data_IF_499346416694
#
_entry.id   IF_499346416694
#
_cell.length_a   1.000
_cell.length_b   1.000
_cell.length_c   1.000
_cell.angle_alpha   90.00
_cell.angle_beta   90.00
_cell.angle_gamma   90.00
#
_symmetry.space_group_name_H-M   'P 1'
#
loop_
_entity.id
_entity.type
_entity.pdbx_description
1 polymer ?
#
# COMPACT_ATOMS: atom_id res chain seq x y z
N UNK A 1 23.82 8.66 30.23
CA UNK A 1 23.50 9.25 29.61
C UNK A 1 22.13 8.59 28.65
N UNK A 2 20.94 8.90 28.75
CA UNK A 2 20.03 7.64 28.28
C UNK A 2 19.71 8.34 27.00
N UNK A 3 19.37 7.04 26.04
CA UNK A 3 18.16 7.32 24.91
C UNK A 3 17.19 5.90 25.37
N UNK A 4 16.21 6.29 26.28
CA UNK A 4 14.91 5.67 26.60
C UNK A 4 14.43 5.11 24.55
N UNK A 5 14.71 3.93 23.88
CA UNK A 5 13.85 3.97 23.16
C UNK A 5 12.61 2.94 23.74
N UNK A 6 11.40 4.14 23.92
CA UNK A 6 10.03 3.75 23.48
C UNK A 6 9.50 3.51 22.69
N UNK A 7 9.02 2.04 22.68
CA UNK A 7 7.84 1.94 22.10
C UNK A 7 7.56 2.35 20.33
N UNK A 8 8.32 2.13 19.23
CA UNK A 8 7.91 2.52 18.32
C UNK A 8 7.47 1.40 16.61
N UNK A 9 7.12 0.30 17.23
CA UNK A 9 6.97 -0.26 16.36
C UNK A 9 5.89 0.21 15.40
N UNK A 10 4.70 0.28 16.52
CA UNK A 10 2.84 -0.02 15.92
C UNK A 10 3.13 1.67 15.12
N UNK A 11 3.90 2.95 15.79
CA UNK A 11 4.29 4.26 14.69
C UNK A 11 4.52 4.14 13.47
N UNK A 12 5.69 3.19 13.70
CA UNK A 12 6.27 2.63 12.12
C UNK A 12 5.50 2.46 11.24
N UNK A 13 4.78 1.27 11.48
CA UNK A 13 3.73 0.71 10.82
C UNK A 13 2.42 1.18 10.34
N UNK A 14 2.29 2.02 11.01
CA UNK A 14 0.99 3.23 10.63
C UNK A 14 1.67 4.13 9.42
N UNK A 15 2.54 4.53 9.95
CA UNK A 15 3.26 5.71 8.62
C UNK A 15 3.57 4.88 7.70
N UNK A 16 4.36 4.00 7.67
CA UNK A 16 5.07 3.03 6.19
C UNK A 16 3.23 2.74 5.57
N UNK A 17 2.73 2.12 6.21
CA UNK A 17 1.43 1.43 5.40
C UNK A 17 0.60 2.48 4.81
N UNK A 18 0.28 4.13 5.68
CA UNK A 18 -0.21 5.08 4.56
C UNK A 18 0.53 5.69 3.99
N UNK A 19 1.55 5.64 4.12
CA UNK A 19 2.61 6.35 2.57
C UNK A 19 2.67 5.26 1.31
N UNK A 20 2.56 3.75 1.31
CA UNK A 20 2.19 3.00 0.86
C UNK A 20 0.96 3.00 -0.03
N UNK A 21 -0.15 3.39 1.08
CA UNK A 21 -1.82 3.44 0.06
C UNK A 21 -1.68 4.70 -0.54
N UNK A 22 -0.98 5.70 -0.12
CA UNK A 22 -0.81 6.72 -1.50
C UNK A 22 0.02 6.45 -2.64
N UNK A 23 1.34 6.12 -2.37
CA UNK A 23 1.77 5.71 -3.85
C UNK A 23 1.01 4.65 -4.45
N UNK A 24 -0.10 3.59 -3.70
CA UNK A 24 -0.49 3.04 -4.50
C UNK A 24 -1.56 3.45 -5.49
N UNK A 25 -2.66 4.49 -4.55
CA UNK A 25 -3.50 5.70 -5.17
C UNK A 25 -2.66 5.92 -6.67
N UNK A 26 -1.60 6.78 -6.26
CA UNK A 26 -1.19 7.38 -7.75
C UNK A 26 -1.15 6.31 -8.86
N UNK A 27 -0.11 5.03 -8.64
CA UNK A 27 -0.18 4.10 -9.41
C UNK A 27 -0.84 3.95 -10.41
N UNK A 28 -2.08 3.96 -9.44
CA UNK A 28 -3.80 3.19 -10.04
C UNK A 28 -4.05 4.40 -11.11
N UNK A 29 -3.81 5.93 -10.54
CA UNK A 29 -4.84 7.18 -11.06
C UNK A 29 -4.20 7.21 -12.32
N UNK A 30 -2.36 7.29 -12.33
CA UNK A 30 -1.69 7.62 -13.61
C UNK A 30 -1.27 6.04 -14.45
N UNK A 31 -1.83 4.87 -14.06
CA UNK A 31 -1.63 3.66 -14.49
C UNK A 31 0.04 3.42 -15.01
N UNK A 32 0.71 3.56 -13.68
CA UNK A 32 2.04 3.27 -13.50
C UNK A 32 2.77 2.55 -12.64
N UNK A 33 3.98 2.86 -12.17
CA UNK A 33 4.46 2.18 -11.10
C UNK A 33 5.64 3.21 -10.71
N UNK A 34 5.51 3.63 -9.19
CA UNK A 34 6.58 4.64 -8.98
C UNK A 34 8.02 3.65 -8.78
N UNK A 35 8.52 3.45 -9.40
CA UNK A 35 10.20 2.98 -9.74
C UNK A 35 11.09 3.50 -8.54
N UNK A 36 11.43 4.71 -8.35
CA UNK A 36 11.76 5.43 -6.98
C UNK A 36 11.76 4.49 -6.27
N UNK A 37 10.24 4.62 -5.55
CA UNK A 37 9.76 4.06 -4.42
C UNK A 37 9.67 2.27 -4.01
N UNK A 38 10.10 1.85 -5.27
CA UNK A 38 10.48 -0.22 -5.07
C UNK A 38 10.99 -0.09 -3.50
N UNK A 39 11.74 0.53 -2.90
CA UNK A 39 12.76 0.20 -2.14
C UNK A 39 11.74 0.31 -0.78
N UNK A 40 10.85 1.39 -1.09
CA UNK A 40 9.92 1.61 0.14
C UNK A 40 8.85 -0.12 0.28
N UNK A 41 8.12 -0.08 -0.84
CA UNK A 41 7.43 -1.33 -0.89
C UNK A 41 8.01 -2.64 -0.66
N UNK A 42 9.71 -2.79 -1.08
CA UNK A 42 10.38 -4.38 -0.65
C UNK A 42 10.84 -3.88 1.10
N UNK A 43 11.02 -2.95 1.41
CA UNK A 43 11.17 -2.97 2.90
C UNK A 43 10.25 -2.98 3.74
N UNK A 44 8.51 -2.39 3.35
CA UNK A 44 7.80 -2.71 4.20
C UNK A 44 7.18 -4.34 3.79
N UNK A 45 7.50 -4.89 2.82
CA UNK A 45 6.99 -6.47 2.37
C UNK A 45 7.79 -7.10 2.96
N UNK A 46 8.83 -6.78 2.99
CA UNK A 46 9.61 -7.76 4.20
C UNK A 46 10.29 -7.51 5.82
N UNK A 47 9.33 -6.42 6.06
CA UNK A 47 9.69 -6.49 7.26
C UNK A 47 8.46 -6.83 8.06
N UNK A 48 8.47 -7.86 9.36
CA UNK A 48 7.57 -8.46 10.45
C UNK A 48 7.48 -7.27 11.36
N UNK A 49 5.68 -7.59 11.28
CA UNK A 49 4.57 -6.60 12.10
C UNK A 49 4.32 -7.73 13.01
N UNK A 50 2.94 -7.00 13.86
CA UNK A 50 2.25 -7.75 14.90
C UNK A 50 1.21 -8.74 13.84
N UNK A 51 0.22 -9.35 14.39
CA UNK A 51 -0.15 -10.44 14.06
C UNK A 51 -1.56 -9.47 12.76
N UNK A 52 -2.22 -8.54 13.80
CA UNK A 52 -3.07 -7.02 13.06
C UNK A 52 -2.49 -6.74 11.91
N UNK A 53 -1.11 -5.96 12.13
CA UNK A 53 -0.55 -5.78 11.03
C UNK A 53 -0.12 -6.31 9.70
N UNK A 54 0.29 -7.83 10.45
CA UNK A 54 0.62 -8.51 9.12
C UNK A 54 -0.65 -8.81 8.27
N UNK A 55 -1.72 -9.07 8.78
CA UNK A 55 -3.18 -9.20 8.34
C UNK A 55 -3.48 -7.84 7.52
N UNK A 56 -2.97 -6.84 7.49
CA UNK A 56 -3.06 -5.53 7.28
C UNK A 56 -2.33 -4.98 5.73
N UNK A 57 -0.95 -5.46 6.05
CA UNK A 57 0.35 -6.06 5.15
C UNK A 57 -0.34 -7.12 3.84
N UNK A 58 -0.72 -8.11 4.10
CA UNK A 58 -1.37 -9.02 3.34
C UNK A 58 -2.58 -8.45 2.37
N UNK A 59 -3.00 -7.91 3.15
CA UNK A 59 -4.18 -7.28 2.12
C UNK A 59 -3.92 -5.99 1.39
N UNK A 60 -2.65 -5.25 1.37
CA UNK A 60 -2.37 -4.04 0.59
C UNK A 60 -1.63 -4.71 -0.35
N UNK A 61 -0.44 -6.02 0.28
CA UNK A 61 0.23 -6.94 -0.87
C UNK A 61 -1.16 -7.42 -1.92
N UNK A 62 -1.88 -8.06 -1.50
CA UNK A 62 -2.68 -8.57 -2.61
C UNK A 62 -3.40 -7.55 -3.75
N UNK A 63 -3.66 -6.84 -3.01
CA UNK A 63 -4.48 -5.45 -4.04
C UNK A 63 -3.02 -4.82 -4.77
N UNK A 64 -2.27 -4.76 -3.89
CA UNK A 64 -1.04 -4.34 -5.38
C UNK A 64 -0.64 -5.38 -6.31
N UNK A 65 -0.46 -6.42 -5.97
CA UNK A 65 -0.42 -7.39 -7.17
C UNK A 65 -1.14 -7.97 -8.12
N UNK A 66 -2.96 -7.40 -7.69
CA UNK A 66 -3.85 -7.39 -8.24
C UNK A 66 -4.02 -6.58 -9.47
N UNK A 67 -3.30 -5.23 -8.67
CA UNK A 67 -3.76 -4.11 -10.14
C UNK A 67 -2.45 -4.39 -11.06
N UNK A 68 -1.00 -4.69 -10.83
CA UNK A 68 0.02 -4.97 -11.36
C UNK A 68 0.00 -5.98 -12.51
N UNK A 69 -1.23 -7.11 -12.28
CA UNK A 69 -1.67 -8.05 -13.05
C UNK A 69 -2.95 -8.08 -13.60
N UNK A 70 -3.27 -6.43 -13.45
CA UNK A 70 -4.97 -6.72 -14.13
C UNK A 70 -4.47 -4.98 -14.72
N UNK A 71 -3.52 -4.09 -14.39
CA UNK A 71 -3.45 -2.73 -15.25
C UNK A 71 -2.80 -3.18 -16.94
N UNK A 72 -3.69 -2.23 -18.00
CA UNK A 72 -3.17 -2.42 -19.08
C UNK A 72 -2.38 -1.50 -18.84
N UNK A 73 -0.94 -1.62 -18.82
CA UNK A 73 0.09 -0.62 -18.75
C UNK A 73 0.62 0.15 -20.05
N UNK A 74 0.11 -0.55 -21.08
CA UNK A 74 0.31 -0.26 -22.48
C UNK A 74 -0.47 0.73 -23.18
N UNK A 75 -1.78 0.94 -22.68
CA UNK A 75 -3.12 1.80 -22.95
C UNK A 75 -3.66 2.30 -21.73
N UNK A 76 -2.81 3.48 -20.99
CA UNK A 76 -3.02 4.55 -19.82
C UNK A 76 -4.31 4.81 -20.11
N UNK A 77 -4.70 4.62 -20.99
CA UNK A 77 -6.77 5.41 -21.41
C UNK A 77 -7.54 4.47 -21.41
N UNK A 78 -7.06 3.13 -21.12
CA UNK A 78 -8.05 1.55 -21.84
C UNK A 78 -8.95 1.96 -20.54
N UNK A 79 -10.47 1.28 -20.94
CA UNK A 79 -11.84 1.42 -20.13
C UNK A 79 -11.62 0.73 -19.04
N UNK A 80 -10.81 -0.59 -19.16
CA UNK A 80 -10.83 -1.21 -18.16
C UNK A 80 -9.91 -1.10 -16.87
N UNK A 81 -8.80 -0.14 -17.20
CA UNK A 81 -8.01 0.52 -16.06
C UNK A 81 -8.82 1.53 -15.00
N UNK A 82 -9.82 2.04 -15.58
CA UNK A 82 -10.75 2.83 -15.20
C UNK A 82 -11.61 2.11 -14.43
N UNK A 83 -11.86 0.78 -14.88
CA UNK A 83 -13.14 -0.05 -14.00
C UNK A 83 -12.20 -0.72 -13.26
N UNK A 84 -11.09 -1.22 -13.41
CA UNK A 84 -9.98 -1.66 -12.39
C UNK A 84 -10.34 -0.62 -11.65
N UNK A 85 -9.38 0.84 -11.24
CA UNK A 85 -9.47 1.68 -10.38
C UNK A 85 -10.78 1.77 -9.61
N UNK A 86 -11.68 1.80 -10.66
CA UNK A 86 -13.17 1.99 -9.56
C UNK A 86 -13.62 0.66 -8.37
N UNK A 87 -13.14 -0.18 -8.69
CA UNK A 87 -12.41 -1.45 -7.81
C UNK A 87 -12.03 -1.47 -6.70
N UNK A 88 -10.58 -0.87 -6.76
CA UNK A 88 -9.57 -1.00 -6.17
C UNK A 88 -10.07 0.53 -5.26
N UNK A 89 -9.96 1.27 -5.16
CA UNK A 89 -10.24 2.54 -4.56
C UNK A 89 -11.60 2.43 -3.48
N UNK A 90 -12.21 1.65 -3.29
CA UNK A 90 -12.65 1.05 -2.28
C UNK A 90 -12.25 0.47 -1.57
N UNK A 91 -11.68 -0.71 -1.81
CA UNK A 91 -10.90 -1.41 -0.88
C UNK A 91 -9.63 -0.61 -0.29
N UNK A 92 -8.86 0.24 -1.22
CA UNK A 92 -7.52 1.20 -0.31
C UNK A 92 -8.06 1.60 0.57
N UNK A 93 -9.71 2.27 0.29
CA UNK A 93 -10.24 3.64 1.51
C UNK A 93 -10.75 2.75 2.58
N UNK A 94 -10.79 1.55 2.74
CA UNK A 94 -10.93 0.38 3.85
C UNK A 94 -9.82 0.33 4.25
N UNK A 95 -9.08 -0.17 4.08
CA UNK A 95 -7.60 -0.35 5.01
C UNK A 95 -7.17 0.90 5.31
N UNK A 96 -7.37 2.10 4.46
CA UNK A 96 -6.90 3.25 4.83
C UNK A 96 -7.32 3.53 6.02
N UNK A 97 -8.52 3.16 6.69
CA UNK A 97 -9.69 3.14 7.87
C UNK A 97 -9.23 1.89 8.81
N UNK A 98 -8.88 0.94 7.99
CA UNK A 98 -7.79 -0.01 9.39
C UNK A 98 -6.87 0.24 10.08
N UNK A 99 -5.88 0.97 9.04
CA UNK A 99 -4.76 1.74 9.53
C UNK A 99 -4.95 2.62 10.66
N UNK A 100 -5.55 3.68 10.44
CA UNK A 100 -6.24 4.45 11.17
C UNK A 100 -6.72 4.34 12.37
N UNK A 101 -7.46 3.57 12.54
CA UNK A 101 -8.12 2.65 13.89
C UNK A 101 -7.16 1.68 14.62
N UNK A 102 -5.84 1.69 13.94
CA UNK A 102 -5.05 0.97 14.31
C UNK A 102 -4.09 2.10 15.85
#
# INVERSE_FOLDING_TARGET
MGTKFGNSKDSDFKKTALEIIELYKISIEFVGYPYDETEKYEHFYSTAYGEKEEGIKKRIMSLHYDFFAAANFKDRNDPSNKLLAEQLFPELKEIKKLIENL
#
